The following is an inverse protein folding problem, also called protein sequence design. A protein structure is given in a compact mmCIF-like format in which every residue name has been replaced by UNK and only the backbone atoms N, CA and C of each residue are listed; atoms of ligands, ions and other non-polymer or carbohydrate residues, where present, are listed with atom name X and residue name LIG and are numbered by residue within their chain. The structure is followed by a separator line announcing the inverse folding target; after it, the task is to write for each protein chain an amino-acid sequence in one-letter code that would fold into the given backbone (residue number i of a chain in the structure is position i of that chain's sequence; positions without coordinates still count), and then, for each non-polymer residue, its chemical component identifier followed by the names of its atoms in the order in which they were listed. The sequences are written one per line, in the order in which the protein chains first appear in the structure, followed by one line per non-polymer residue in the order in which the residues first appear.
data_IF_512852937016
#
_entry.id   IF_512852937016
#
_cell.length_a   1.000
_cell.length_b   1.000
_cell.length_c   1.000
_cell.angle_alpha   90.00
_cell.angle_beta   90.00
_cell.angle_gamma   90.00
#
_symmetry.space_group_name_H-M   'P 1'
#
loop_
_entity.id
_entity.type
_entity.pdbx_description
1 polymer ?
#
# COMPACT_ATOMS: atom_id res chain seq x y z
N UNK A 1 1.48 -3.72 6.48
CA UNK A 1 1.59 -4.68 4.88
C UNK A 1 2.47 -3.18 4.59
N UNK A 2 3.55 -3.77 3.81
CA UNK A 2 4.77 -2.69 2.86
C UNK A 2 3.55 -2.14 1.97
N UNK A 3 3.75 -0.73 1.44
CA UNK A 3 2.90 0.22 0.53
C UNK A 3 3.67 -0.05 -0.31
N UNK A 4 4.84 -0.66 -0.64
CA UNK A 4 5.34 -1.18 -2.03
C UNK A 4 5.20 -2.63 -2.65
N UNK A 5 5.35 -3.08 -1.48
CA UNK A 5 4.78 -4.83 -1.64
C UNK A 5 3.11 -4.60 -2.40
N UNK A 6 2.27 -4.16 -1.71
CA UNK A 6 0.82 -3.81 -2.25
C UNK A 6 0.53 -3.22 -3.56
N UNK A 7 1.47 -2.29 -3.69
CA UNK A 7 1.42 -1.45 -4.99
C UNK A 7 2.24 -2.54 -6.59
N UNK A 8 3.33 -3.46 -6.19
CA UNK A 8 4.04 -3.98 -7.09
C UNK A 8 2.86 -5.30 -7.57
N UNK A 9 2.41 -6.12 -6.28
CA UNK A 9 1.42 -7.06 -6.67
C UNK A 9 0.57 -6.56 -7.32
N UNK A 10 -0.61 -5.61 -6.93
CA UNK A 10 -1.79 -4.85 -7.88
C UNK A 10 -1.49 -4.44 -9.11
N UNK A 11 -0.57 -3.77 -9.39
CA UNK A 11 0.44 -3.51 -10.51
C UNK A 11 -0.03 -4.74 -11.09
N UNK A 12 1.05 -5.44 -10.96
CA UNK A 12 1.53 -6.98 -11.88
C UNK A 12 0.10 -7.52 -12.09
N UNK A 13 -0.80 -7.51 -11.00
CA UNK A 13 -2.21 -8.16 -11.37
C UNK A 13 -3.20 -7.62 -12.29
N UNK A 14 -2.73 -6.12 -12.33
CA UNK A 14 -3.87 -4.99 -13.24
C UNK A 14 -2.97 -5.32 -14.99
N UNK A 15 -1.66 -5.75 -15.02
CA UNK A 15 -0.89 -5.42 -16.34
C UNK A 15 -1.10 -6.66 -16.43
N UNK A 16 -1.56 -8.02 -15.80
CA UNK A 16 -0.57 -9.23 -16.76
C UNK A 16 -2.36 -10.19 -17.49
N UNK A 17 -2.50 -10.47 -18.57
CA UNK A 17 -3.22 -10.98 -19.15
C UNK A 17 -4.81 -11.66 -19.03
N UNK A 18 -4.27 -12.70 -17.88
CA UNK A 18 -4.92 -13.34 -16.87
C UNK A 18 -4.75 -13.66 -15.75
N UNK A 19 -5.56 -12.39 -15.14
CA UNK A 19 -5.28 -12.23 -13.70
C UNK A 19 -5.91 -12.81 -12.27
N UNK A 20 -5.15 -13.37 -11.96
CA UNK A 20 -5.78 -14.32 -10.57
C UNK A 20 -6.07 -13.64 -9.42
N UNK A 21 -7.20 -13.10 -8.90
CA UNK A 21 -7.36 -12.63 -7.59
C UNK A 21 -6.80 -13.01 -6.38
N UNK A 22 -7.55 -14.61 -6.12
CA UNK A 22 -7.14 -15.08 -5.20
C UNK A 22 -5.47 -15.51 -4.78
N UNK A 23 -5.06 -15.32 -6.07
CA UNK A 23 -3.56 -15.52 -5.61
C UNK A 23 -2.92 -14.59 -5.11
N UNK A 24 -3.05 -13.32 -5.41
CA UNK A 24 -2.79 -11.84 -4.90
C UNK A 24 -3.79 -11.61 -3.46
N UNK A 25 -4.57 -12.00 -3.20
CA UNK A 25 -5.31 -12.27 -1.81
C UNK A 25 -4.31 -13.05 -1.14
N UNK A 26 -3.86 -14.40 -1.39
CA UNK A 26 -3.14 -14.95 -0.67
C UNK A 26 -1.57 -15.02 -0.59
N UNK A 27 -1.09 -13.51 -1.35
CA UNK A 27 0.45 -13.12 -1.47
C UNK A 27 0.50 -12.11 -0.26
N UNK A 28 -0.92 -11.31 -0.32
CA UNK A 28 -0.96 -10.17 0.58
C UNK A 28 -1.64 -10.20 1.90
N UNK A 29 -2.12 -11.73 2.21
CA UNK A 29 -2.82 -12.31 3.23
C UNK A 29 -3.79 -11.44 3.33
N UNK A 30 -4.92 -10.90 2.35
CA UNK A 30 -5.79 -10.22 2.65
C UNK A 30 -7.39 -10.95 1.87
N UNK A 31 -8.71 -10.21 2.15
CA UNK A 31 -9.75 -10.50 1.38
C UNK A 31 -9.30 -10.48 -0.05
N UNK A 32 -10.23 -11.42 -1.15
CA UNK A 32 -10.44 -10.79 -2.89
C UNK A 32 -11.00 -9.73 -2.63
N UNK A 33 -11.74 -8.86 -1.70
CA UNK A 33 -12.52 -7.93 -1.75
C UNK A 33 -11.55 -6.61 -1.32
N UNK A 34 -10.56 -6.81 -0.36
CA UNK A 34 -9.21 -5.93 -0.39
C UNK A 34 -9.21 -5.67 -1.59
N UNK A 35 -8.90 -6.70 -2.35
CA UNK A 35 -7.59 -6.82 -4.09
C UNK A 35 -8.45 -6.03 -4.81
N UNK A 36 -9.94 -6.37 -4.93
CA UNK A 36 -10.55 -4.84 -5.62
C UNK A 36 -10.96 -3.95 -5.29
N UNK A 37 -10.94 -3.96 -3.94
CA UNK A 37 -10.59 -2.14 -3.51
C UNK A 37 -9.63 -1.19 -4.23
N UNK A 38 -8.26 -2.10 -3.72
CA UNK A 38 -7.15 -1.95 -4.45
C UNK A 38 -7.00 -1.45 -5.86
N UNK A 39 -7.57 -2.54 -6.57
CA UNK A 39 -7.30 -2.48 -8.12
C UNK A 39 -8.31 -1.05 -8.60
N UNK A 40 -9.45 -0.72 -7.81
CA UNK A 40 -10.24 0.28 -8.25
C UNK A 40 -9.68 1.67 -8.16
N UNK A 41 -9.03 1.52 -6.38
CA UNK A 41 -7.82 2.66 -6.22
C UNK A 41 -7.13 2.94 -6.94
N UNK A 42 -5.84 1.76 -7.88
CA UNK A 42 -5.19 1.46 -8.72
C UNK A 42 -5.14 2.49 -9.74
N UNK A 43 -6.55 1.94 -10.08
CA UNK A 43 -6.96 2.51 -11.71
C UNK A 43 -7.50 4.35 -11.48
N UNK A 44 -7.78 4.58 -10.56
CA UNK A 44 -8.09 5.84 -10.17
C UNK A 44 -7.02 6.84 -10.07
N UNK A 45 -6.11 6.41 -9.14
CA UNK A 45 -4.90 7.27 -8.28
C UNK A 45 -3.56 6.58 -8.66
N UNK A 46 -3.56 5.28 -9.43
CA UNK A 46 -2.31 4.72 -9.53
C UNK A 46 -1.72 4.17 -8.37
N UNK A 47 0.10 4.80 -8.38
CA UNK A 47 0.69 4.47 -7.23
C UNK A 47 0.00 5.22 -6.12
N UNK A 48 -0.51 6.40 -5.85
CA UNK A 48 0.04 7.06 -4.65
C UNK A 48 -1.69 6.28 -4.12
N UNK A 49 -2.83 5.85 -4.31
CA UNK A 49 -3.42 5.16 -3.50
C UNK A 49 -2.76 4.31 -2.76
N UNK A 50 -1.13 3.07 -2.69
CA UNK A 50 -0.91 3.12 -1.68
C UNK A 50 -0.14 3.47 -0.48
N UNK A 51 -0.09 5.31 -0.71
CA UNK A 51 0.94 5.82 0.17
C UNK A 51 0.01 6.33 1.28
N UNK A 52 0.35 5.83 2.19
CA UNK A 52 -0.08 6.06 3.70
C UNK A 52 0.27 7.38 4.26
N UNK A 53 -0.90 8.60 4.47
CA UNK A 53 -1.37 9.35 4.54
C UNK A 53 0.06 9.57 6.06
N UNK A 54 0.31 9.05 6.66
CA UNK A 54 1.24 9.43 8.12
C UNK A 54 2.76 8.82 7.51
N UNK A 55 2.88 9.13 5.74
CA UNK A 55 4.32 8.45 5.89
C UNK A 55 5.22 10.11 6.03
N UNK A 56 6.84 10.18 6.68
CA UNK A 56 6.93 11.44 7.08
C UNK A 56 6.26 12.48 7.61
N UNK A 57 5.03 12.45 8.65
CA UNK A 57 4.42 12.89 9.12
C UNK A 57 5.26 12.76 10.51
N UNK A 58 5.56 14.10 11.01
CA UNK A 58 5.70 13.80 12.83
C UNK A 58 4.87 14.20 13.40
N UNK A 59 4.54 13.08 14.67
CA UNK A 59 3.12 13.97 15.55
C UNK A 59 3.61 15.00 16.23
N UNK A 60 2.68 15.73 17.00
CA UNK A 60 2.83 16.88 17.61
C UNK A 60 3.83 16.82 18.29
N UNK A 61 3.84 15.46 19.37
CA UNK A 61 4.24 15.63 20.83
C UNK A 61 5.91 14.87 20.21
N UNK A 62 6.18 15.14 18.98
CA UNK A 62 7.57 14.92 18.54
C UNK A 62 8.47 15.32 19.33
N UNK A 63 9.24 14.68 19.90
CA UNK A 63 10.76 15.01 21.04
C UNK A 63 11.92 16.04 19.86
N UNK A 64 11.27 17.09 19.96
CA UNK A 64 12.94 17.93 18.71
C UNK A 64 14.08 17.19 19.01
N UNK A 65 14.76 17.00 17.61
CA UNK A 65 15.92 16.38 17.69
C UNK A 65 17.68 16.99 18.76
N UNK A 66 17.09 18.32 18.85
CA UNK A 66 18.01 18.91 20.14
C UNK A 66 17.72 18.49 21.34
N UNK A 67 17.03 18.15 21.75
CA UNK A 67 16.76 17.55 23.35
C UNK A 67 16.78 15.78 23.24
N UNK A 68 17.18 15.26 21.89
CA UNK A 68 17.35 14.03 22.30
C UNK A 68 18.64 13.78 23.52
N UNK A 69 18.78 13.03 24.00
CA UNK A 69 20.05 12.84 24.69
C UNK A 69 20.50 11.32 24.75
N UNK A 70 21.69 11.05 24.07
CA UNK A 70 22.33 9.85 23.24
C UNK A 70 22.66 9.34 24.24
#
# INVERSE_FOLDING_TARGET
MDEQKKYEVIKGLADHPSPNKERAALTLGCTVRHINRMLAGYTKSGKEYFVHGNKGRKPANTIPEATKVI
#
